data_IF_929637157089
#
_entry.id   IF_929637157089
#
_cell.length_a   1.000
_cell.length_b   1.000
_cell.length_c   1.000
_cell.angle_alpha   90.00
_cell.angle_beta   90.00
_cell.angle_gamma   90.00
#
_symmetry.space_group_name_H-M   'P 1'
#
loop_
_entity.id
_entity.type
_entity.pdbx_description
1 polymer ?
#
# COMPACT_ATOMS: atom_id res chain seq x y z
N UNK A 1 -7.05 5.10 8.75
CA UNK A 1 -6.12 3.71 9.70
C UNK A 1 -5.26 3.53 8.73
N UNK A 2 -3.55 3.46 9.40
CA UNK A 2 -2.46 3.50 8.85
C UNK A 2 -2.31 1.52 9.55
N UNK A 3 -2.09 0.95 8.62
CA UNK A 3 -0.96 0.03 9.21
C UNK A 3 0.67 0.03 9.16
N UNK A 4 1.45 -0.62 9.80
CA UNK A 4 2.72 -0.23 10.35
C UNK A 4 2.56 0.62 11.15
N UNK A 5 1.84 1.46 12.36
CA UNK A 5 1.70 2.71 13.42
C UNK A 5 2.66 2.91 13.91
N UNK A 6 3.94 1.86 14.28
CA UNK A 6 4.99 2.26 14.27
C UNK A 6 6.04 2.93 13.87
N UNK A 7 5.71 2.53 12.46
CA UNK A 7 6.79 3.04 11.25
C UNK A 7 6.31 4.55 10.91
N UNK A 8 5.06 4.71 10.87
CA UNK A 8 4.55 5.95 10.41
C UNK A 8 4.73 7.05 11.87
N UNK A 9 4.69 6.96 12.86
CA UNK A 9 5.04 7.49 14.37
C UNK A 9 6.87 7.68 14.10
N UNK A 10 7.36 6.58 13.92
CA UNK A 10 8.67 6.70 14.01
C UNK A 10 9.38 7.38 12.67
N UNK A 11 8.64 7.81 11.54
CA UNK A 11 8.82 9.04 10.65
C UNK A 11 10.04 8.86 10.26
N UNK A 12 11.01 7.02 10.00
CA UNK A 12 11.83 7.81 9.47
C UNK A 12 12.38 7.66 7.93
N UNK A 13 12.70 8.23 7.22
CA UNK A 13 12.44 8.79 5.74
C UNK A 13 13.54 8.42 5.01
N UNK A 14 14.41 7.62 5.55
CA UNK A 14 16.55 7.21 5.01
C UNK A 14 16.44 5.97 5.25
N UNK A 15 15.37 5.05 5.59
CA UNK A 15 15.88 3.65 5.03
C UNK A 15 16.02 3.07 3.63
N UNK A 16 17.04 2.34 3.14
CA UNK A 16 17.33 2.26 2.11
C UNK A 16 16.88 0.92 1.78
N UNK A 17 16.21 0.54 0.53
CA UNK A 17 15.35 -0.49 0.39
C UNK A 17 16.81 -1.83 -0.08
N UNK A 18 16.47 -2.37 0.71
CA UNK A 18 17.39 -4.07 0.42
C UNK A 18 16.36 -4.72 -0.65
N UNK A 19 17.17 -4.66 -1.67
CA UNK A 19 16.46 -5.85 -3.06
C UNK A 19 14.79 -5.34 -3.35
N UNK A 20 15.06 -3.64 -2.89
CA UNK A 20 14.04 -3.75 -3.28
C UNK A 20 12.61 -3.39 -2.95
N UNK A 21 12.75 -3.87 -1.69
CA UNK A 21 11.58 -4.27 -0.59
C UNK A 21 12.43 -2.99 0.78
N UNK A 22 11.44 -2.34 1.00
CA UNK A 22 11.68 -1.45 2.37
C UNK A 22 11.82 -2.13 3.45
N UNK A 23 12.88 -2.42 4.38
CA UNK A 23 12.91 -3.27 5.31
C UNK A 23 12.20 -2.03 6.84
N UNK A 24 11.54 -0.84 6.84
CA UNK A 24 11.20 -0.31 7.40
C UNK A 24 11.05 1.17 7.21
N UNK A 25 10.96 2.29 8.04
CA UNK A 25 10.38 3.49 8.04
C UNK A 25 9.13 4.01 7.22
N UNK A 26 9.13 5.16 6.78
CA UNK A 26 7.44 5.47 6.36
C UNK A 26 6.99 4.80 4.78
N UNK A 27 8.41 4.01 4.13
CA UNK A 27 7.84 3.09 2.99
C UNK A 27 6.92 2.24 3.60
N UNK A 28 7.09 1.65 4.55
CA UNK A 28 6.36 0.49 5.18
C UNK A 28 5.16 0.83 5.84
N UNK A 29 4.40 2.37 5.40
CA UNK A 29 3.44 2.58 6.40
C UNK A 29 2.46 2.49 5.14
N UNK A 30 1.18 1.64 5.18
CA UNK A 30 0.09 1.86 4.17
C UNK A 30 -1.21 1.84 4.71
N UNK A 31 -1.91 2.18 3.63
CA UNK A 31 -3.40 2.19 4.05
C UNK A 31 -4.22 1.28 3.15
N UNK A 32 -4.65 0.01 4.01
CA UNK A 32 -5.25 -1.10 3.60
C UNK A 32 -6.80 -0.92 3.64
N UNK A 33 -7.31 -1.02 2.32
CA UNK A 33 -8.90 -1.42 2.71
C UNK A 33 -9.17 -2.79 1.97
N UNK A 34 -10.07 -3.00 2.53
CA UNK A 34 -10.67 -4.73 1.82
C UNK A 34 -11.98 -4.63 2.11
N UNK A 35 -12.85 -5.36 1.21
CA UNK A 35 -13.68 -5.54 1.40
C UNK A 35 -14.53 -7.50 0.99
N UNK A 36 -14.71 -8.25 2.05
CA UNK A 36 -14.95 -9.84 1.88
C UNK A 36 -16.89 -9.74 1.08
N UNK A 37 -17.03 -10.87 0.73
CA UNK A 37 -18.50 -11.29 0.94
C UNK A 37 -19.17 -12.00 2.27
N UNK A 38 -20.22 -11.45 2.74
CA UNK A 38 -20.37 -11.77 4.15
C UNK A 38 -20.77 -13.17 4.41
N UNK A 39 -21.38 -14.09 3.33
CA UNK A 39 -22.11 -15.08 3.19
C UNK A 39 -20.79 -16.14 3.00
N UNK A 40 -19.69 -16.05 2.37
CA UNK A 40 -18.85 -16.82 2.58
C UNK A 40 -17.42 -16.95 2.94
N UNK A 41 -17.22 -15.58 3.28
CA UNK A 41 -16.07 -15.06 3.82
C UNK A 41 -14.81 -14.92 2.72
N UNK A 42 -14.97 -14.74 1.56
CA UNK A 42 -14.00 -14.87 0.56
C UNK A 42 -14.01 -13.52 0.37
N UNK A 43 -12.77 -12.73 -0.10
CA UNK A 43 -12.28 -11.55 -0.48
C UNK A 43 -12.30 -11.04 -1.52
N UNK A 44 -13.36 -9.81 -1.98
CA UNK A 44 -13.89 -9.36 -3.28
C UNK A 44 -13.25 -8.16 -3.90
N UNK A 45 -12.89 -7.27 -3.22
CA UNK A 45 -12.00 -6.12 -3.24
C UNK A 45 -10.67 -5.71 -2.16
N UNK A 46 -9.55 -5.73 -2.91
CA UNK A 46 -8.79 -4.98 -1.92
C UNK A 46 -8.25 -3.90 -2.66
N UNK A 47 -7.22 -2.99 -2.04
CA UNK A 47 -7.20 -1.90 -2.41
C UNK A 47 -5.75 -1.25 -1.72
N UNK A 48 -4.64 -1.21 -1.56
CA UNK A 48 -3.22 -0.65 -1.53
C UNK A 48 -2.64 0.49 -1.55
N UNK A 49 -2.94 1.15 -0.54
CA UNK A 49 -2.22 2.65 -0.52
C UNK A 49 -1.20 2.94 0.09
N UNK A 50 0.15 3.24 -0.50
CA UNK A 50 1.45 3.50 -0.56
C UNK A 50 1.59 5.28 -0.21
N UNK A 51 1.01 5.87 0.69
CA UNK A 51 1.52 7.11 0.79
C UNK A 51 2.79 7.74 0.17
N UNK A 52 3.67 7.18 0.98
CA UNK A 52 5.10 7.64 0.81
C UNK A 52 6.17 7.04 0.34
N UNK A 53 5.35 6.66 -1.01
CA UNK A 53 6.62 5.49 -2.00
C UNK A 53 7.58 6.50 -2.51
N UNK A 54 7.61 7.35 -3.32
CA UNK A 54 8.30 8.51 -3.64
C UNK A 54 8.83 9.87 -2.69
N UNK A 55 9.84 9.93 -2.51
CA UNK A 55 10.15 11.57 -2.20
C UNK A 55 10.57 12.14 -3.49
N UNK A 56 10.16 13.73 -3.45
CA UNK A 56 10.43 14.46 -4.42
C UNK A 56 12.15 15.12 -3.92
N UNK A 57 13.31 14.80 -3.96
CA UNK A 57 14.67 15.22 -3.61
C UNK A 57 14.64 16.96 -3.86
N UNK A 58 13.87 17.28 -4.55
CA UNK A 58 13.96 19.01 -4.66
C UNK A 58 12.98 19.57 -3.33
N UNK A 59 11.55 19.06 -3.65
CA UNK A 59 10.62 19.66 -3.11
C UNK A 59 9.90 19.08 -1.62
N UNK A 60 11.04 17.86 -1.65
CA UNK A 60 10.76 17.36 0.07
C UNK A 60 9.58 16.71 0.05
N UNK A 61 8.81 16.57 -0.80
CA UNK A 61 6.99 16.48 -0.74
C UNK A 61 6.98 14.55 -1.26
N UNK A 62 6.55 13.87 -0.23
CA UNK A 62 5.89 12.59 -0.79
C UNK A 62 4.84 12.45 -2.07
N UNK A 63 4.76 11.21 -2.98
CA UNK A 63 4.15 11.20 -3.67
C UNK A 63 3.99 9.62 -3.57
N UNK A 64 2.30 9.01 -3.40
CA UNK A 64 1.85 8.35 -3.52
C UNK A 64 1.59 7.55 -4.28
N UNK A 65 1.75 6.38 -4.32
CA UNK A 65 0.50 5.25 -5.23
C UNK A 65 -0.10 4.41 -4.78
N UNK A 66 -1.00 4.33 -5.34
CA UNK A 66 -2.29 2.73 -4.98
C UNK A 66 -1.82 1.66 -5.79
N UNK A 67 -2.61 0.54 -5.34
CA UNK A 67 -3.12 -0.50 -5.73
C UNK A 67 -4.13 -0.90 -5.54
N UNK A 68 -4.76 -1.52 -6.66
CA UNK A 68 -6.51 -2.23 -6.45
C UNK A 68 -6.76 -3.77 -6.92
N UNK A 69 -7.38 -4.29 -6.55
CA UNK A 69 -7.76 -6.04 -7.48
C UNK A 69 -8.91 -5.88 -6.89
N UNK A 70 -9.87 -6.68 -8.15
CA UNK A 70 -11.54 -7.30 -7.41
C UNK A 70 -11.36 -8.65 -7.85
N UNK A 71 -11.71 -9.21 -7.38
CA UNK A 71 -12.45 -10.95 -7.37
C UNK A 71 -13.50 -11.23 -7.24
N UNK A 72 -14.38 -11.44 -8.19
CA UNK A 72 -16.41 -11.47 -7.54
C UNK A 72 -16.69 -11.69 -9.13
N UNK A 73 -17.63 -13.16 -8.40
CA UNK A 73 -17.69 -13.73 -9.38
C UNK A 73 -17.08 -14.14 -10.55
N UNK A 74 -17.20 -13.49 -12.11
CA UNK A 74 -16.57 -13.87 -12.99
C UNK A 74 -15.39 -12.80 -13.33
N UNK A 75 -15.30 -11.55 -12.35
CA UNK A 75 -14.66 -10.60 -12.42
C UNK A 75 -13.20 -10.70 -11.87
N UNK A 76 -12.05 -10.53 -12.70
CA UNK A 76 -10.85 -10.30 -12.41
C UNK A 76 -9.80 -9.54 -12.58
N UNK A 77 -10.15 -8.19 -12.11
CA UNK A 77 -9.37 -7.12 -12.73
C UNK A 77 -8.43 -6.61 -11.26
N UNK A 78 -6.96 -5.56 -11.82
CA UNK A 78 -6.46 -5.28 -11.37
C UNK A 78 -5.53 -3.84 -11.77
N UNK A 79 -5.28 -3.47 -10.94
CA UNK A 79 -4.15 -2.01 -11.26
C UNK A 79 -2.99 -2.51 -12.11
N UNK A 80 -2.62 -3.75 -12.30
CA UNK A 80 -1.04 -3.81 -12.67
C UNK A 80 -1.41 -4.38 -13.90
N UNK A 81 -1.27 -3.83 -14.59
CA UNK A 81 -1.08 -3.99 -16.48
C UNK A 81 0.24 -4.80 -16.31
N UNK A 82 -0.04 -5.91 -17.41
CA UNK A 82 1.06 -6.77 -17.33
C UNK A 82 1.91 -6.43 -18.27
#
# INVERSE_FOLDING_TARGET
PADSTTECIGGREDVTPVDGVAPGGLRSALVLVGAYDRRTGCPVLGVINEPFFRRDPLTRRWQGRYHWGVAYGDTRLCSLSP
#
